data_IF_378446343961
#
_entry.id   IF_378446343961
#
_cell.length_a   1.000
_cell.length_b   1.000
_cell.length_c   1.000
_cell.angle_alpha   90.00
_cell.angle_beta   90.00
_cell.angle_gamma   90.00
#
_symmetry.space_group_name_H-M   'P 1'
#
loop_
_entity.id
_entity.type
_entity.pdbx_description
1 polymer ?
#
# COMPACT_ATOMS: atom_id res chain seq x y z
N UNK A 1 -25.78 -25.85 -47.35
CA UNK A 1 -25.10 -25.04 -46.20
C UNK A 1 -25.13 -23.94 -45.45
N UNK A 2 -26.01 -23.44 -44.19
CA UNK A 2 -25.97 -22.93 -43.36
C UNK A 2 -26.30 -23.12 -41.92
N UNK A 3 -25.99 -24.19 -41.43
CA UNK A 3 -26.24 -24.52 -40.12
C UNK A 3 -24.71 -24.70 -39.47
N UNK A 4 -23.89 -24.62 -40.11
CA UNK A 4 -22.70 -24.64 -39.00
C UNK A 4 -22.05 -22.58 -38.43
N UNK A 5 -22.33 -21.63 -39.32
CA UNK A 5 -22.58 -20.18 -39.70
C UNK A 5 -22.93 -19.57 -38.16
N UNK A 6 -24.30 -20.63 -37.99
CA UNK A 6 -25.44 -19.79 -36.90
C UNK A 6 -24.19 -20.40 -35.38
N UNK A 7 -23.88 -21.54 -35.14
CA UNK A 7 -23.51 -22.51 -34.13
C UNK A 7 -22.29 -21.53 -33.54
N UNK A 8 -21.27 -20.84 -34.76
CA UNK A 8 -20.06 -20.50 -35.15
C UNK A 8 -20.46 -18.65 -33.64
N UNK A 9 -21.34 -18.69 -34.91
CA UNK A 9 -21.99 -17.14 -34.00
C UNK A 9 -21.91 -17.10 -32.62
N UNK A 10 -22.88 -18.12 -32.37
CA UNK A 10 -23.73 -18.45 -30.79
C UNK A 10 -22.38 -18.76 -29.83
N UNK A 11 -20.94 -19.46 -30.62
CA UNK A 11 -20.63 -20.02 -29.48
C UNK A 11 -19.50 -18.73 -29.18
N UNK A 12 -19.34 -17.60 -30.53
CA UNK A 12 -18.59 -16.52 -30.10
C UNK A 12 -19.20 -15.59 -29.26
N UNK A 13 -20.36 -15.14 -29.45
CA UNK A 13 -20.97 -14.70 -28.03
C UNK A 13 -21.33 -14.90 -26.77
N UNK A 14 -21.54 -16.03 -26.76
CA UNK A 14 -21.36 -17.01 -25.38
C UNK A 14 -19.50 -16.74 -24.76
N UNK A 15 -18.49 -16.65 -25.33
CA UNK A 15 -17.43 -16.19 -24.58
C UNK A 15 -17.15 -14.94 -24.89
N UNK A 16 -17.50 -14.20 -25.40
CA UNK A 16 -17.70 -13.10 -25.13
C UNK A 16 -18.10 -12.22 -24.04
N UNK A 17 -19.64 -12.77 -24.25
CA UNK A 17 -20.35 -12.69 -22.48
C UNK A 17 -19.99 -13.27 -21.56
N UNK A 18 -19.09 -14.00 -20.95
CA UNK A 18 -18.43 -14.76 -20.24
C UNK A 18 -16.98 -14.08 -20.01
N UNK A 19 -16.51 -13.23 -21.20
CA UNK A 19 -15.29 -12.56 -20.75
C UNK A 19 -15.91 -10.87 -20.12
N UNK A 20 -16.96 -10.65 -20.64
CA UNK A 20 -17.82 -9.49 -20.22
C UNK A 20 -18.09 -9.27 -18.38
N UNK A 21 -18.70 -11.10 -17.93
CA UNK A 21 -18.94 -11.07 -16.50
C UNK A 21 -17.61 -10.86 -15.49
N UNK A 22 -16.23 -11.23 -16.11
CA UNK A 22 -15.42 -11.28 -15.62
C UNK A 22 -15.58 -10.06 -14.91
N UNK A 23 -16.06 -9.40 -13.54
CA UNK A 23 -15.89 -8.55 -13.03
C UNK A 23 -14.47 -8.39 -11.84
N UNK A 24 -13.65 -7.43 -12.03
CA UNK A 24 -12.54 -7.91 -11.30
C UNK A 24 -12.79 -7.05 -10.10
N UNK A 25 -13.99 -6.33 -9.56
CA UNK A 25 -14.18 -6.45 -8.15
C UNK A 25 -14.55 -7.28 -7.47
N UNK A 26 -14.96 -8.89 -8.00
CA UNK A 26 -15.05 -9.77 -7.62
C UNK A 26 -13.65 -10.44 -7.00
N UNK A 27 -12.93 -10.38 -8.05
CA UNK A 27 -11.52 -10.84 -8.00
C UNK A 27 -10.70 -11.18 -6.61
N UNK A 28 -11.23 -9.81 -6.02
CA UNK A 28 -10.51 -9.13 -4.49
C UNK A 28 -11.41 -10.19 -3.26
N UNK A 29 -11.51 -11.32 -3.38
CA UNK A 29 -11.72 -12.26 -2.09
C UNK A 29 -11.51 -11.62 -0.86
N UNK A 30 -12.27 -11.63 0.08
CA UNK A 30 -11.99 -10.43 1.28
C UNK A 30 -10.87 -11.37 1.56
N UNK A 31 -10.12 -10.01 2.23
CA UNK A 31 -8.45 -10.30 2.50
C UNK A 31 -8.48 -11.54 3.65
N UNK A 32 -8.25 -12.65 3.61
CA UNK A 32 -7.92 -13.82 5.24
C UNK A 32 -7.23 -13.17 5.98
N UNK A 33 -7.66 -13.32 6.98
CA UNK A 33 -6.47 -13.36 8.55
C UNK A 33 -5.37 -13.63 8.31
N UNK A 34 -4.67 -13.64 9.28
CA UNK A 34 -3.29 -14.02 9.42
C UNK A 34 -3.71 -15.35 10.07
N UNK A 35 -4.34 -15.71 11.14
CA UNK A 35 -5.41 -16.85 11.65
C UNK A 35 -5.74 -17.88 10.81
N UNK A 36 -6.14 -17.77 9.40
CA UNK A 36 -6.31 -18.34 8.33
C UNK A 36 -5.09 -18.86 7.68
N UNK A 37 -4.27 -17.74 7.67
CA UNK A 37 -3.14 -18.50 6.67
C UNK A 37 -1.99 -19.45 7.15
N UNK A 38 -2.00 -18.97 8.92
CA UNK A 38 -0.58 -18.78 9.88
C UNK A 38 -1.33 -19.15 10.96
N UNK A 39 -2.08 -20.35 11.16
CA UNK A 39 -2.72 -20.48 12.79
C UNK A 39 -1.85 -20.58 13.80
N UNK A 40 -0.62 -20.86 13.84
CA UNK A 40 0.38 -21.57 14.70
C UNK A 40 0.76 -19.69 15.21
N UNK A 41 0.79 -18.74 14.35
CA UNK A 41 1.52 -17.46 14.36
C UNK A 41 0.65 -16.59 15.82
N UNK A 42 1.49 -15.41 16.27
CA UNK A 42 0.76 -15.01 17.25
C UNK A 42 -0.71 -14.38 16.71
N UNK A 43 -1.65 -14.55 18.00
CA UNK A 43 -2.98 -13.42 17.13
C UNK A 43 -2.74 -12.17 17.47
N UNK A 44 -3.02 -11.31 17.21
CA UNK A 44 -2.78 -9.95 16.93
C UNK A 44 -3.92 -9.18 17.48
N UNK A 45 -5.01 -9.55 16.81
CA UNK A 45 -6.38 -9.46 17.17
C UNK A 45 -6.59 -8.89 18.33
N UNK A 46 -6.20 -9.80 19.67
CA UNK A 46 -6.36 -9.67 21.05
C UNK A 46 -5.76 -7.94 21.37
N UNK A 47 -5.08 -7.61 20.44
CA UNK A 47 -4.68 -5.99 21.00
C UNK A 47 -5.13 -4.78 20.42
N UNK A 48 -6.83 -5.46 19.29
CA UNK A 48 -7.90 -4.31 19.29
C UNK A 48 -9.26 -4.83 19.10
N UNK A 49 -9.09 -6.05 19.91
CA UNK A 49 -10.49 -6.52 20.25
C UNK A 49 -11.76 -6.04 20.84
N UNK A 50 -11.11 -4.93 21.69
CA UNK A 50 -12.51 -3.96 22.62
C UNK A 50 -11.93 -2.78 22.12
N UNK A 51 -11.45 -2.21 20.95
CA UNK A 51 -10.75 -0.78 20.60
C UNK A 51 -11.39 -0.85 19.39
N UNK A 52 -12.84 0.08 19.73
CA UNK A 52 -13.31 0.69 18.48
C UNK A 52 -12.97 1.71 17.54
N UNK A 53 -12.01 2.41 18.07
CA UNK A 53 -10.81 3.56 17.47
C UNK A 53 -9.88 2.69 16.72
N UNK A 54 -9.99 1.31 16.49
CA UNK A 54 -8.96 0.65 15.31
C UNK A 54 -9.61 1.06 14.10
N UNK A 55 -10.98 1.19 13.52
CA UNK A 55 -11.81 1.61 12.27
C UNK A 55 -12.23 3.26 12.89
N UNK A 56 -11.12 3.84 12.72
CA UNK A 56 -11.53 5.56 13.20
C UNK A 56 -12.72 5.99 12.31
N UNK A 57 -13.33 5.43 11.34
CA UNK A 57 -14.17 5.97 9.96
C UNK A 57 -15.68 5.51 10.09
N UNK A 58 -15.36 4.34 10.79
CA UNK A 58 -16.84 3.10 10.79
C UNK A 58 -17.16 2.30 9.31
N UNK A 59 -18.30 1.54 9.78
CA UNK A 59 -17.61 0.00 8.68
C UNK A 59 -18.50 0.75 7.41
N UNK A 60 -19.48 1.70 7.44
CA UNK A 60 -20.34 2.43 6.54
C UNK A 60 -19.50 3.49 5.45
N UNK A 61 -17.69 3.70 5.77
CA UNK A 61 -17.20 4.61 4.56
C UNK A 61 -16.37 4.02 3.68
N UNK A 62 -16.70 4.62 2.59
CA UNK A 62 -16.11 4.26 1.20
C UNK A 62 -15.21 4.98 1.09
N UNK A 63 -14.28 4.29 1.06
CA UNK A 63 -12.57 5.40 0.51
C UNK A 63 -13.00 5.79 -0.60
N UNK A 64 -13.44 4.80 -1.79
CA UNK A 64 -12.98 5.26 -3.27
C UNK A 64 -13.95 6.79 -3.22
N UNK A 65 -15.37 6.80 -3.18
CA UNK A 65 -15.75 7.79 -3.07
C UNK A 65 -15.56 8.96 -2.62
N UNK A 66 -15.27 8.74 -1.34
CA UNK A 66 -14.19 10.06 -0.49
C UNK A 66 -13.30 10.55 -1.09
N UNK A 67 -12.00 9.52 -2.19
CA UNK A 67 -11.30 10.03 -3.00
C UNK A 67 -11.43 10.76 -4.44
N UNK A 68 -12.71 11.04 -4.67
CA UNK A 68 -13.04 11.15 -5.36
C UNK A 68 -13.25 12.64 -5.70
N UNK A 69 -13.59 12.79 -4.65
CA UNK A 69 -13.74 14.47 -4.51
C UNK A 69 -12.18 15.39 -4.03
N UNK A 70 -11.43 14.31 -4.15
CA UNK A 70 -9.67 15.28 -4.04
C UNK A 70 -9.53 15.56 -5.52
N UNK A 71 -8.71 17.31 -5.64
CA UNK A 71 -8.33 17.26 -6.65
C UNK A 71 -6.64 16.99 -6.86
N UNK A 72 -6.20 15.84 -7.19
CA UNK A 72 -4.98 15.19 -7.53
C UNK A 72 -4.15 15.76 -8.09
N UNK A 73 -4.39 17.03 -8.53
CA UNK A 73 -3.60 17.68 -9.37
C UNK A 73 -2.89 18.52 -7.94
N UNK A 74 -3.96 19.21 -6.91
CA UNK A 74 -3.60 20.10 -6.16
C UNK A 74 -2.77 18.75 -4.53
N UNK A 75 -2.92 17.98 -4.49
CA UNK A 75 -2.27 17.09 -3.93
C UNK A 75 -0.97 16.38 -4.34
N UNK A 76 -0.71 16.12 -5.42
CA UNK A 76 0.36 16.54 -6.10
C UNK A 76 1.49 17.31 -5.80
N UNK A 77 0.64 18.69 -5.91
CA UNK A 77 1.43 19.78 -5.44
C UNK A 77 2.24 19.95 -4.04
N UNK A 78 1.10 19.54 -2.72
CA UNK A 78 1.29 19.28 -1.90
C UNK A 78 2.58 18.67 -1.10
N UNK A 79 2.31 17.32 -2.41
CA UNK A 79 3.21 16.32 -2.20
C UNK A 79 4.71 16.93 -2.15
N UNK A 80 4.61 17.46 -3.29
CA UNK A 80 6.31 18.05 -4.12
C UNK A 80 6.57 19.07 -3.07
N UNK A 81 5.62 20.21 -2.78
CA UNK A 81 6.31 20.99 -1.32
C UNK A 81 6.78 20.30 0.11
N UNK A 82 6.07 19.33 0.35
CA UNK A 82 6.63 18.35 1.65
C UNK A 82 8.05 17.72 0.83
N UNK A 83 8.07 17.43 0.11
CA UNK A 83 9.73 16.53 -0.43
C UNK A 83 10.39 17.27 -0.76
N UNK A 84 10.56 18.86 -1.15
CA UNK A 84 11.45 19.87 -1.40
C UNK A 84 11.45 20.91 -0.02
N UNK A 85 10.92 20.80 1.12
CA UNK A 85 10.83 21.42 2.42
C UNK A 85 11.34 21.19 3.47
N UNK A 86 12.94 21.23 3.42
CA UNK A 86 13.84 20.41 4.85
C UNK A 86 13.13 20.62 5.87
N UNK A 87 13.35 19.97 7.35
CA UNK A 87 12.87 20.09 8.38
C UNK A 87 14.25 19.70 9.26
N UNK A 88 13.78 20.91 10.17
CA UNK A 88 15.19 20.80 11.06
C UNK A 88 15.13 19.49 11.96
N UNK A 89 13.92 18.48 11.98
CA UNK A 89 13.97 17.58 12.86
C UNK A 89 14.89 16.08 12.03
N UNK A 90 14.68 16.58 10.83
CA UNK A 90 14.75 15.52 9.56
C UNK A 90 15.92 16.18 8.62
N UNK A 91 16.93 16.40 8.21
CA UNK A 91 17.08 17.42 7.16
C UNK A 91 16.71 16.55 6.06
N UNK A 92 16.77 17.46 5.03
CA UNK A 92 16.87 16.32 3.51
C UNK A 92 18.25 16.24 3.00
N UNK A 93 18.35 15.28 2.49
CA UNK A 93 19.91 15.33 1.73
C UNK A 93 19.69 16.30 0.82
N UNK A 94 20.43 16.85 -0.30
CA UNK A 94 20.05 17.99 -0.81
C UNK A 94 18.97 18.44 -0.91
N UNK A 95 18.58 18.88 0.19
CA UNK A 95 17.11 19.75 -0.29
C UNK A 95 15.57 19.06 -0.24
N UNK A 96 16.12 17.59 -0.66
CA UNK A 96 15.05 16.79 -0.97
C UNK A 96 15.20 15.40 -0.65
N UNK A 97 13.74 15.12 0.09
CA UNK A 97 13.11 13.53 0.32
C UNK A 97 13.32 12.59 -0.50
N UNK A 98 13.45 12.82 -1.82
CA UNK A 98 12.74 12.04 -3.03
C UNK A 98 13.31 10.46 -2.75
N UNK A 99 14.20 10.19 -2.82
CA UNK A 99 14.73 8.90 -2.26
C UNK A 99 14.27 7.88 -1.20
N UNK A 100 14.04 8.89 -0.41
CA UNK A 100 13.05 8.38 0.98
C UNK A 100 11.59 8.21 0.91
N UNK A 101 11.08 9.05 0.03
CA UNK A 101 9.83 8.55 -0.40
C UNK A 101 9.59 7.35 -1.43
N UNK A 102 10.52 7.42 -2.58
CA UNK A 102 11.21 6.07 -3.43
C UNK A 102 10.78 4.99 -2.70
N UNK A 103 12.11 4.95 -1.59
CA UNK A 103 12.05 3.72 -0.61
C UNK A 103 10.60 3.65 0.11
N UNK A 104 10.24 4.77 0.92
CA UNK A 104 8.79 4.56 1.48
C UNK A 104 7.80 3.56 0.32
N UNK A 105 7.53 4.14 -0.57
CA UNK A 105 6.80 3.51 -1.83
C UNK A 105 7.26 2.42 -2.37
N UNK A 106 8.61 1.67 -2.41
CA UNK A 106 9.33 0.03 -2.71
C UNK A 106 8.71 -0.38 -1.12
N UNK A 107 9.10 -0.24 0.39
CA UNK A 107 8.76 -1.20 0.75
C UNK A 107 6.70 -1.19 1.51
N UNK A 108 6.28 0.15 0.82
CA UNK A 108 5.01 -0.63 0.89
C UNK A 108 4.53 -1.59 -0.32
N UNK A 109 4.91 -1.54 -1.34
CA UNK A 109 4.63 -2.45 -2.70
C UNK A 109 5.48 -4.12 -2.43
N UNK A 110 6.32 -3.68 -1.53
CA UNK A 110 7.48 -5.12 -1.12
C UNK A 110 7.21 -5.86 -0.22
N UNK A 111 5.72 -6.10 0.16
CA UNK A 111 5.56 -6.68 1.24
C UNK A 111 4.31 -7.60 0.32
N UNK A 112 4.54 -7.31 -0.82
CA UNK A 112 3.57 -8.68 -1.47
C UNK A 112 3.73 -9.51 -1.46
N UNK A 113 2.77 -10.69 -1.39
CA UNK A 113 3.32 -12.41 -1.27
C UNK A 113 2.31 -13.04 -2.52
N UNK A 114 3.29 -13.35 -3.49
CA UNK A 114 2.75 -13.95 -4.70
C UNK A 114 1.52 -15.21 -3.84
N UNK A 115 1.89 -15.79 -3.65
CA UNK A 115 1.17 -17.09 -3.43
C UNK A 115 0.25 -16.97 -2.74
N UNK A 116 -0.44 -15.77 -2.02
CA UNK A 116 -1.42 -15.69 -1.23
C UNK A 116 -2.19 -14.55 -1.50
N UNK A 117 -1.06 -13.61 -2.26
CA UNK A 117 -1.89 -12.20 -2.30
C UNK A 117 -2.13 -11.10 -1.48
N UNK A 118 -1.04 -11.10 -0.23
CA UNK A 118 -1.41 -10.45 0.77
C UNK A 118 -0.43 -9.49 0.92
N UNK A 119 -0.42 -8.42 1.67
CA UNK A 119 0.30 -7.53 1.57
C UNK A 119 0.51 -6.30 0.49
N UNK A 120 1.83 -5.93 0.34
CA UNK A 120 1.40 -4.96 -1.17
C UNK A 120 1.12 -3.43 -0.65
N UNK A 121 0.98 -2.82 -1.53
CA UNK A 121 0.78 -0.94 -1.41
C UNK A 121 -0.75 -0.89 -0.95
N UNK A 122 -1.16 -2.19 -0.97
CA UNK A 122 -3.20 -1.75 -0.80
C UNK A 122 -2.77 -1.82 0.87
N UNK A 123 -4.51 -1.22 1.47
CA UNK A 123 -4.51 -1.07 2.92
C UNK A 123 -3.07 -0.47 4.05
N UNK A 124 -2.18 0.13 3.16
CA UNK A 124 -0.77 0.87 3.96
C UNK A 124 -0.48 0.30 5.11
N UNK A 125 -0.30 -0.77 5.01
CA UNK A 125 -0.16 -1.75 6.01
C UNK A 125 1.15 -1.49 6.93
N UNK A 126 2.44 -1.49 6.01
CA UNK A 126 3.64 -1.08 6.75
C UNK A 126 3.60 -0.08 7.82
N UNK A 127 2.81 0.70 8.37
CA UNK A 127 2.55 2.08 9.16
C UNK A 127 2.07 0.86 10.69
N UNK A 128 1.78 0.00 10.44
CA UNK A 128 1.60 -0.63 11.43
C UNK A 128 2.68 -2.27 11.62
N UNK A 129 2.06 -2.33 13.28
CA UNK A 129 3.28 -3.45 13.84
C UNK A 129 2.61 -4.68 12.88
N UNK A 130 3.18 -5.90 13.03
CA UNK A 130 4.68 -5.86 13.24
C UNK A 130 5.53 -5.37 12.18
N UNK A 131 4.70 -5.03 10.71
CA UNK A 131 5.49 -4.20 9.83
C UNK A 131 6.51 -3.30 9.86
N UNK A 132 6.06 -2.54 10.58
CA UNK A 132 6.56 -1.04 11.18
C UNK A 132 8.00 -1.51 11.61
N UNK A 133 8.23 -2.57 12.79
CA UNK A 133 9.35 -2.69 13.03
C UNK A 133 9.96 -3.71 12.32
N UNK A 134 10.23 -4.37 10.88
CA UNK A 134 10.85 -4.82 10.64
C UNK A 134 12.71 -3.95 10.49
N UNK A 135 13.45 -4.63 10.32
CA UNK A 135 14.91 -4.01 10.20
C UNK A 135 15.42 -3.14 8.85
N UNK A 136 14.58 -3.34 7.63
CA UNK A 136 14.74 -3.03 6.58
C UNK A 136 13.48 -1.95 6.35
N UNK A 137 13.03 -1.78 7.29
CA UNK A 137 11.96 0.03 7.45
C UNK A 137 12.29 0.72 8.28
N UNK A 138 13.84 1.05 8.75
CA UNK A 138 14.17 2.06 9.73
C UNK A 138 14.26 2.89 8.99
N UNK A 139 13.90 3.99 9.44
CA UNK A 139 13.33 5.68 9.18
C UNK A 139 12.12 6.22 8.39
N UNK A 140 11.17 5.14 8.20
CA UNK A 140 10.22 5.12 7.22
C UNK A 140 8.90 6.00 8.11
N UNK A 141 9.08 5.50 9.06
CA UNK A 141 8.40 6.27 10.36
C UNK A 141 8.61 7.84 9.75
N UNK A 142 10.09 8.40 9.59
CA UNK A 142 10.39 10.09 9.60
C UNK A 142 9.63 9.97 7.92
N UNK A 143 9.83 9.24 6.81
CA UNK A 143 8.75 9.80 5.30
C UNK A 143 7.42 10.05 5.85
N UNK A 144 6.89 9.24 6.35
CA UNK A 144 5.03 9.29 7.17
C UNK A 144 5.10 10.84 8.01
N UNK A 145 6.03 11.03 8.86
CA UNK A 145 6.14 12.37 9.88
C UNK A 145 6.73 13.23 8.29
N UNK A 146 6.95 13.62 7.38
CA UNK A 146 7.36 14.19 6.35
C UNK A 146 5.83 14.21 5.77
N UNK A 147 5.25 13.61 5.53
CA UNK A 147 4.06 13.47 5.15
C UNK A 147 3.11 13.86 5.41
N UNK A 148 2.91 14.11 6.95
CA UNK A 148 1.84 14.50 7.99
C UNK A 148 1.02 15.64 8.13
N UNK A 149 1.65 16.66 7.24
CA UNK A 149 1.05 17.90 7.09
C UNK A 149 0.07 17.29 6.09
N UNK A 150 0.35 17.03 4.62
CA UNK A 150 -0.52 16.68 3.22
C UNK A 150 -1.74 15.72 4.09
N UNK A 151 -1.30 14.94 4.73
CA UNK A 151 -2.22 13.69 5.49
C UNK A 151 -3.47 14.64 5.92
N UNK A 152 -3.33 15.42 7.29
CA UNK A 152 -3.90 16.21 8.04
C UNK A 152 -4.55 17.29 6.73
N UNK A 153 -4.19 17.61 5.69
CA UNK A 153 -5.18 18.53 5.00
C UNK A 153 -5.73 17.78 4.36
N UNK A 154 -6.12 16.99 4.17
CA UNK A 154 -7.04 15.60 3.04
C UNK A 154 -7.56 14.78 4.38
N UNK A 155 -6.95 14.49 5.15
CA UNK A 155 -7.98 13.78 6.01
C UNK A 155 -8.32 12.35 5.66
N UNK A 156 -9.59 11.41 5.73
CA UNK A 156 -10.08 10.64 5.49
C UNK A 156 -9.85 10.63 3.64
N UNK A 157 -10.17 11.71 3.13
CA UNK A 157 -10.48 11.39 1.78
C UNK A 157 -8.82 10.86 0.82
N UNK A 158 -7.91 10.91 1.69
CA UNK A 158 -6.64 10.23 1.28
C UNK A 158 -5.91 9.50 2.20
N UNK A 159 -6.17 8.25 1.95
CA UNK A 159 -5.58 7.13 2.70
C UNK A 159 -4.23 7.46 3.06
N UNK A 160 -3.46 6.15 3.97
CA UNK A 160 -2.03 6.74 3.79
C UNK A 160 -1.55 5.21 2.77
N UNK A 161 -2.45 4.54 2.52
CA UNK A 161 -1.89 3.73 1.03
C UNK A 161 -1.53 4.30 0.26
N UNK A 162 -2.57 5.34 -0.62
CA UNK A 162 -2.53 5.96 -1.55
C UNK A 162 -1.16 7.26 -1.59
N UNK A 163 -1.42 7.62 -0.36
CA UNK A 163 -0.47 8.95 -0.23
C UNK A 163 0.99 7.96 0.01
N UNK A 164 1.31 6.84 0.53
CA UNK A 164 2.69 6.59 0.49
C UNK A 164 2.99 6.13 -1.14
N UNK A 165 2.22 5.22 -1.46
CA UNK A 165 2.66 5.29 -3.31
C UNK A 165 2.67 6.41 -4.28
N UNK A 166 1.74 7.39 -3.93
CA UNK A 166 1.38 8.93 -4.59
C UNK A 166 2.76 9.54 -4.24
N UNK A 167 3.50 9.69 -2.82
CA UNK A 167 4.79 10.38 -2.40
C UNK A 167 5.66 9.52 -3.21
N UNK A 168 5.89 8.43 -3.74
CA UNK A 168 6.80 7.70 -4.81
C UNK A 168 6.95 8.21 -5.94
N UNK A 169 5.61 8.18 -6.46
CA UNK A 169 5.61 8.78 -8.25
C UNK A 169 5.49 10.42 -7.86
N UNK A 170 5.27 10.98 -7.16
CA UNK A 170 5.67 12.77 -7.28
C UNK A 170 7.30 12.82 -7.10
N UNK A 171 7.96 12.20 -6.00
CA UNK A 171 9.16 11.72 -6.07
C UNK A 171 10.00 11.77 -7.42
N UNK A 172 9.72 10.63 -8.31
CA UNK A 172 10.37 10.61 -9.61
C UNK A 172 9.81 11.75 -10.50
N UNK A 173 8.73 11.89 -10.56
CA UNK A 173 8.32 13.09 -11.22
C UNK A 173 9.24 14.25 -11.20
N UNK A 174 9.67 14.99 -9.57
CA UNK A 174 9.95 15.64 -9.51
C UNK A 174 11.39 15.85 -9.76
N UNK A 175 11.79 14.55 -9.51
CA UNK A 175 13.48 14.51 -10.74
C UNK A 175 13.23 14.08 -12.26
N UNK A 176 12.21 14.30 -12.58
CA UNK A 176 12.60 14.29 -14.53
C UNK A 176 12.14 13.02 -14.69
N UNK A 177 11.51 11.75 -13.99
CA UNK A 177 11.07 11.09 -15.01
C UNK A 177 9.43 11.15 -15.23
N UNK A 178 8.81 10.25 -16.12
CA UNK A 178 7.80 10.01 -16.37
C UNK A 178 7.37 8.61 -15.58
N UNK A 179 6.51 9.65 -15.20
CA UNK A 179 5.65 8.10 -14.18
C UNK A 179 4.02 7.17 -14.82
N UNK A 180 3.89 6.15 -15.22
CA UNK A 180 2.76 5.47 -15.82
C UNK A 180 1.56 5.92 -15.61
N UNK A 181 1.59 6.70 -14.67
CA UNK A 181 0.63 7.45 -13.97
C UNK A 181 0.31 6.78 -12.11
N UNK A 182 -1.07 7.28 -11.82
CA UNK A 182 -1.58 6.72 -10.76
C UNK A 182 -2.99 6.48 -10.62
N UNK A 183 -3.10 5.53 -10.02
CA UNK A 183 -4.41 4.55 -9.62
C UNK A 183 -5.03 4.73 -8.24
N UNK A 184 -5.83 5.34 -7.15
CA UNK A 184 -5.98 5.44 -6.37
C UNK A 184 -7.03 4.45 -5.99
N UNK A 185 -7.62 4.29 -4.55
CA UNK A 185 -8.41 2.91 -4.12
C UNK A 185 -8.32 2.38 -2.51
N UNK A 186 -6.86 2.45 -2.44
CA UNK A 186 -6.17 1.72 -1.15
C UNK A 186 -6.88 2.33 0.11
N UNK A 187 -7.99 1.41 0.26
CA UNK A 187 -8.42 1.80 1.77
C UNK A 187 -7.60 1.36 3.03
N UNK A 188 -6.87 2.07 3.57
CA UNK A 188 -6.56 1.84 4.70
C UNK A 188 -7.00 0.71 5.64
N UNK A 189 -6.02 -0.08 6.18
CA UNK A 189 -6.77 -1.31 7.52
C UNK A 189 -6.12 -0.90 8.86
N UNK A 190 -6.98 -1.29 9.65
CA UNK A 190 -7.12 -0.64 10.75
C UNK A 190 -7.30 -1.86 11.68
N UNK A 191 -7.43 -2.69 11.38
CA UNK A 191 -7.56 -4.43 11.93
C UNK A 191 -6.24 -5.33 12.06
N UNK A 192 -5.69 -5.36 12.92
CA UNK A 192 -4.41 -5.94 13.45
C UNK A 192 -3.91 -7.50 12.85
N UNK A 193 -5.14 -8.18 12.68
CA UNK A 193 -5.14 -9.58 12.15
C UNK A 193 -5.39 -9.35 10.64
N UNK A 194 -5.81 -8.16 10.25
CA UNK A 194 -5.38 -8.12 8.33
C UNK A 194 -4.09 -7.59 8.04
N UNK A 195 -3.47 -6.97 8.70
CA UNK A 195 -1.48 -6.40 8.44
C UNK A 195 -1.20 -7.79 8.21
N UNK A 196 -0.24 -8.07 7.18
CA UNK A 196 0.47 -9.02 6.56
C UNK A 196 1.54 -9.12 7.68
N UNK A 197 1.69 -10.26 8.05
CA UNK A 197 3.50 -10.89 8.49
C UNK A 197 3.67 -11.68 8.72
N UNK A 198 4.73 -12.13 8.26
CA UNK A 198 4.88 -13.60 8.81
C UNK A 198 6.56 -14.03 8.91
N UNK A 199 7.08 -14.83 8.30
CA UNK A 199 8.86 -15.15 9.06
C UNK A 199 9.88 -14.38 8.60
N UNK A 200 9.95 -13.01 8.88
CA UNK A 200 10.83 -12.25 8.55
C UNK A 200 12.21 -12.79 8.08
N UNK A 201 12.52 -13.81 8.67
CA UNK A 201 14.35 -14.39 8.80
C UNK A 201 13.93 -14.89 6.94
N UNK A 202 12.97 -15.13 6.87
CA UNK A 202 12.83 -15.71 5.30
C UNK A 202 12.86 -14.34 4.08
N UNK A 203 12.09 -13.51 4.38
CA UNK A 203 11.54 -12.65 3.49
C UNK A 203 12.83 -11.58 3.35
N UNK A 204 13.73 -10.99 4.19
CA UNK A 204 14.98 -10.66 4.60
C UNK A 204 15.94 -10.87 4.13
N UNK A 205 16.43 -10.83 3.02
CA UNK A 205 17.64 -11.28 2.81
C UNK A 205 18.60 -10.96 3.75
N UNK A 206 19.65 -12.18 4.56
CA UNK A 206 20.35 -11.75 5.54
C UNK A 206 21.56 -10.13 5.28
N UNK A 207 21.17 -9.43 6.03
CA UNK A 207 22.06 -8.17 5.90
C UNK A 207 24.09 -8.58 5.57
N UNK A 208 24.15 -8.34 4.52
CA UNK A 208 25.61 -9.04 4.35
C UNK A 208 26.55 -7.83 5.06
N UNK A 209 26.20 -6.62 5.16
CA UNK A 209 26.93 -5.51 5.96
C UNK A 209 26.94 -6.33 7.75
N UNK A 210 26.34 -7.37 8.54
CA UNK A 210 26.70 -7.02 9.51
C UNK A 210 27.28 -8.77 9.21
N UNK A 211 28.06 -8.85 10.22
CA UNK A 211 29.02 -10.21 10.74
C UNK A 211 28.00 -11.06 11.61
N UNK A 212 27.89 -12.51 11.48
CA UNK A 212 27.41 -13.48 12.59
C UNK A 212 27.71 -12.82 13.78
N UNK A 213 28.48 -12.12 14.37
CA UNK A 213 28.27 -11.58 15.78
C UNK A 213 28.06 -9.95 15.79
N UNK A 214 27.38 -10.07 14.72
CA UNK A 214 25.95 -8.71 15.01
C UNK A 214 26.62 -7.49 14.67
N UNK A 215 28.20 -7.46 14.40
CA UNK A 215 28.74 -6.10 14.34
C UNK A 215 28.98 -5.92 12.57
N UNK A 216 29.27 -4.61 12.00
CA UNK A 216 29.10 -4.06 11.05
C UNK A 216 30.84 -4.37 10.34
N UNK A 217 30.44 -5.06 9.47
CA UNK A 217 31.50 -5.23 8.59
C UNK A 217 32.18 -4.59 7.42
#
# INVERSE_FOLDING_TARGET
MPRNTKLAAALVAAILSALLTFNPANATGMAKSNQFWWPELLDLGQLRANDARSNPYGDDFDYAQAFESVDLKALKADVEKALTTSQDWWPADWGHYGGLMIRLAWHSAGTYRVHDGRGGGDGGQIRLEPLNSWPDKGNLDKARRVLWPVKQKYGRNVSWGDLMILAGNVALESMGFETLGFASGRADVWEADLVYWGPETKMLANDKRYGKDGKLQ
#
